data_IF_575100885246
#
_entry.id   IF_575100885246
#
_cell.length_a   1.000
_cell.length_b   1.000
_cell.length_c   1.000
_cell.angle_alpha   90.00
_cell.angle_beta   90.00
_cell.angle_gamma   90.00
#
_symmetry.space_group_name_H-M   'P 1'
#
loop_
_entity.id
_entity.type
_entity.pdbx_description
1 polymer ?
#
# COMPACT_ATOMS: atom_id res chain seq x y z
N UNK A 1 11.09 -10.90 26.00
CA UNK A 1 10.40 -11.30 24.93
C UNK A 1 9.81 -10.37 24.12
N UNK A 2 10.66 -8.94 23.42
CA UNK A 2 9.75 -8.67 22.32
C UNK A 2 8.58 -9.30 21.44
N UNK A 3 7.36 -9.23 21.45
CA UNK A 3 6.51 -9.28 20.67
C UNK A 3 6.60 -8.71 19.24
N UNK A 4 7.32 -9.40 18.41
CA UNK A 4 7.35 -8.61 16.77
C UNK A 4 5.88 -8.87 16.45
N UNK A 5 5.68 -7.78 16.12
CA UNK A 5 3.78 -7.94 15.47
C UNK A 5 4.39 -8.24 13.70
N UNK A 6 3.39 -9.13 13.07
CA UNK A 6 3.24 -9.54 12.16
C UNK A 6 3.68 -8.20 10.77
N UNK A 7 4.70 -8.46 9.97
CA UNK A 7 4.82 -7.62 8.74
C UNK A 7 3.61 -8.06 7.68
N UNK A 8 2.97 -7.01 7.04
CA UNK A 8 1.49 -7.39 6.29
C UNK A 8 2.37 -6.95 4.89
N UNK A 9 2.19 -7.20 3.86
CA UNK A 9 2.29 -7.00 2.55
C UNK A 9 1.08 -7.23 2.03
N UNK A 10 0.71 -5.79 1.71
CA UNK A 10 -0.77 -6.10 0.90
C UNK A 10 -0.46 -4.65 -0.86
N UNK A 11 -1.07 -5.04 -1.71
CA UNK A 11 -1.15 -4.52 -2.51
C UNK A 11 -2.37 -5.25 -4.06
N UNK A 12 -1.89 -4.65 -5.00
CA UNK A 12 -2.82 -5.18 -5.88
C UNK A 12 -1.86 -6.09 -6.53
N UNK A 13 -1.94 -6.64 -7.84
CA UNK A 13 -1.12 -7.80 -8.38
C UNK A 13 0.14 -7.62 -8.94
N UNK A 14 0.71 -6.27 -8.73
CA UNK A 14 2.53 -6.18 -8.38
C UNK A 14 2.71 -7.04 -6.82
N UNK A 15 2.15 -7.16 -6.17
CA UNK A 15 2.94 -8.00 -4.91
C UNK A 15 3.07 -9.57 -4.91
N UNK A 16 2.22 -9.77 -6.38
CA UNK A 16 1.60 -11.33 -6.35
C UNK A 16 2.95 -11.98 -6.68
N UNK A 17 3.62 -13.04 -5.86
CA UNK A 17 4.77 -13.86 -6.36
C UNK A 17 5.75 -13.16 -5.24
N UNK A 18 5.51 -12.17 -4.53
CA UNK A 18 6.43 -11.52 -3.44
C UNK A 18 6.43 -12.39 -2.06
N UNK A 19 5.00 -13.38 -2.06
CA UNK A 19 5.04 -14.26 -1.06
C UNK A 19 6.53 -15.35 -1.16
N UNK A 20 6.91 -15.74 -2.01
CA UNK A 20 7.93 -16.80 -2.26
C UNK A 20 9.29 -16.40 -1.69
N UNK A 21 9.46 -14.95 -1.72
CA UNK A 21 10.66 -14.81 -0.96
C UNK A 21 10.31 -14.14 0.30
N UNK A 22 9.61 -13.77 0.25
CA UNK A 22 8.77 -12.80 1.31
C UNK A 22 8.76 -13.34 3.06
N UNK A 23 7.99 -13.86 2.79
CA UNK A 23 7.08 -15.27 3.39
C UNK A 23 7.90 -16.01 3.77
N UNK A 24 9.04 -16.97 3.05
CA UNK A 24 9.61 -18.12 3.29
C UNK A 24 10.67 -17.80 4.34
N UNK A 25 11.08 -16.75 4.34
CA UNK A 25 11.75 -16.49 5.58
C UNK A 25 10.88 -16.53 7.00
N UNK A 26 10.01 -16.14 7.19
CA UNK A 26 9.04 -16.31 8.70
C UNK A 26 7.35 -16.42 7.69
N UNK A 27 7.56 -17.64 7.90
CA UNK A 27 5.89 -17.69 7.19
C UNK A 27 4.67 -17.34 8.48
N UNK A 28 5.10 -17.59 9.77
CA UNK A 28 3.83 -17.54 10.84
C UNK A 28 3.78 -16.22 10.96
N UNK A 29 4.96 -14.91 11.09
CA UNK A 29 5.18 -13.41 11.13
C UNK A 29 5.35 -12.33 10.29
N UNK A 30 4.83 -13.47 9.30
CA UNK A 30 4.53 -12.40 7.17
C UNK A 30 3.50 -13.04 6.68
N UNK A 31 3.04 -11.70 6.05
CA UNK A 31 1.90 -12.06 5.04
C UNK A 31 2.00 -11.30 3.82
N UNK A 32 1.56 -11.53 2.57
CA UNK A 32 1.02 -10.80 1.64
C UNK A 32 -0.56 -11.02 1.15
N UNK A 33 -1.44 -10.45 1.33
CA UNK A 33 -1.98 -10.19 0.75
C UNK A 33 -1.85 -9.25 -0.51
N UNK A 34 -2.81 -10.47 -1.97
CA UNK A 34 -2.72 -9.61 -3.24
C UNK A 34 -4.15 -9.52 -3.45
N UNK A 35 -4.30 -8.07 -3.89
CA UNK A 35 -6.31 -7.92 -4.15
C UNK A 35 -5.95 -7.54 -5.62
N UNK A 36 -5.87 -8.43 -6.32
CA UNK A 36 -5.75 -8.16 -8.14
C UNK A 36 -6.67 -7.00 -8.25
N UNK A 37 -5.88 -6.34 -9.20
CA UNK A 37 -7.21 -4.93 -9.82
C UNK A 37 -7.42 -4.03 -9.07
N UNK A 38 -7.02 -4.04 -7.60
CA UNK A 38 -7.56 -3.07 -6.81
C UNK A 38 -6.87 -1.53 -6.36
N UNK A 39 -7.75 -1.29 -6.24
CA UNK A 39 -7.71 0.86 -5.78
C UNK A 39 -7.16 0.96 -4.35
N UNK A 40 -6.74 2.48 -4.42
CA UNK A 40 -6.78 2.76 -2.93
C UNK A 40 -7.72 2.43 -2.17
N UNK A 41 -8.88 2.81 -3.00
CA UNK A 41 -10.20 3.17 -2.51
C UNK A 41 -10.69 1.45 -1.86
N UNK A 42 -10.62 0.48 -2.70
CA UNK A 42 -11.03 -1.07 -2.79
C UNK A 42 -10.24 -1.44 -1.34
N UNK A 43 -9.42 -1.03 -1.32
CA UNK A 43 -8.07 -1.17 0.16
C UNK A 43 -8.63 -0.78 0.97
N UNK A 44 -8.81 0.50 1.36
CA UNK A 44 -9.49 1.29 2.67
C UNK A 44 -10.84 0.82 3.08
N UNK A 45 -11.46 0.37 2.15
CA UNK A 45 -12.53 -0.64 2.82
C UNK A 45 -12.80 -1.63 3.44
N UNK A 46 -11.66 -2.75 2.44
CA UNK A 46 -11.39 -3.86 2.98
C UNK A 46 -10.14 -3.92 4.16
N UNK A 47 -9.67 -2.87 4.60
CA UNK A 47 -8.70 -2.85 5.28
C UNK A 47 -8.60 -3.69 7.07
N UNK A 48 -10.12 -3.61 7.62
CA UNK A 48 -9.96 -3.87 8.84
C UNK A 48 -9.95 -5.63 8.75
N UNK A 49 -11.08 -5.60 8.11
CA UNK A 49 -10.71 -7.42 7.48
C UNK A 49 -9.45 -8.02 7.37
N UNK A 50 -8.88 -7.45 6.31
CA UNK A 50 -7.08 -8.16 6.09
C UNK A 50 -6.38 -8.04 7.42
N UNK A 51 -6.47 -6.79 8.03
CA UNK A 51 -5.30 -6.72 9.28
C UNK A 51 -6.45 -7.71 10.43
N UNK A 52 -7.41 -8.42 10.42
CA UNK A 52 -8.58 -8.31 11.64
C UNK A 52 -7.56 -9.62 13.10
N UNK A 53 -6.48 -9.78 12.16
CA UNK A 53 -5.76 -10.98 13.12
C UNK A 53 -4.19 -11.08 12.98
N UNK A 54 -3.88 -9.58 12.58
CA UNK A 54 -2.30 -9.47 12.69
C UNK A 54 -1.18 -9.37 14.08
N UNK A 55 -1.87 -9.59 14.75
CA UNK A 55 -1.45 -8.73 16.07
C UNK A 55 -1.77 -7.57 16.77
N UNK A 56 -0.83 -7.41 17.75
CA UNK A 56 -1.28 -6.27 18.70
C UNK A 56 -0.46 -4.87 17.51
N UNK A 57 0.45 -4.76 17.05
CA UNK A 57 1.00 -3.75 16.20
C UNK A 57 1.33 -4.52 14.98
N UNK A 58 1.06 -5.16 13.84
CA UNK A 58 1.49 -5.32 12.69
C UNK A 58 2.99 -4.23 11.94
N UNK A 59 3.20 -4.74 11.45
CA UNK A 59 4.36 -3.52 10.46
C UNK A 59 3.33 -3.60 9.35
N UNK A 60 2.43 -2.56 8.63
CA UNK A 60 2.10 -3.13 7.01
C UNK A 60 2.76 -1.91 5.83
N UNK A 61 2.86 -2.96 4.83
CA UNK A 61 3.38 -2.56 3.85
C UNK A 61 2.32 -1.96 2.49
N UNK A 62 2.21 -1.29 2.05
CA UNK A 62 0.92 -0.90 1.21
C UNK A 62 1.61 -0.49 -0.33
N UNK A 63 1.12 -1.44 -1.19
CA UNK A 63 1.80 -1.03 -2.58
C UNK A 63 0.28 -1.42 -3.63
N UNK A 64 -0.58 0.03 -3.81
CA UNK A 64 -1.29 0.21 -4.75
C UNK A 64 -1.52 1.19 -5.23
N UNK A 65 -2.37 1.32 -6.04
CA UNK A 65 -2.69 3.00 -6.86
C UNK A 65 -1.97 3.16 -8.30
N UNK A 66 -1.45 1.94 -8.94
CA UNK A 66 -1.19 1.91 -10.15
C UNK A 66 -2.70 1.43 -11.27
N UNK A 67 -3.40 0.83 -10.88
CA UNK A 67 -4.96 0.96 -11.20
C UNK A 67 -5.97 2.50 -11.08
N UNK A 68 -4.99 3.09 -10.51
CA UNK A 68 -5.83 4.25 -10.12
C UNK A 68 -5.45 5.60 -11.50
N UNK A 69 -4.08 5.59 -11.53
CA UNK A 69 -3.56 6.28 -12.61
C UNK A 69 -4.09 6.11 -13.78
N UNK A 70 -4.25 7.47 -14.01
CA UNK A 70 -5.53 7.38 -15.76
C UNK A 70 -6.97 7.60 -15.81
N UNK A 71 -7.72 7.24 -14.73
CA UNK A 71 -8.71 6.99 -14.46
C UNK A 71 -9.74 7.77 -13.73
N UNK A 72 -8.76 8.73 -12.78
CA UNK A 72 -9.02 10.05 -12.18
C UNK A 72 -8.06 10.84 -12.05
N UNK A 73 -8.89 12.08 -11.48
CA UNK A 73 -8.21 13.48 -11.69
C UNK A 73 -6.79 13.23 -9.82
N UNK A 74 -5.61 13.56 -10.37
CA UNK A 74 -5.02 13.70 -9.45
C UNK A 74 -5.34 13.55 -7.69
N UNK A 75 -6.01 14.90 -7.99
CA UNK A 75 -6.39 15.56 -6.25
C UNK A 75 -7.46 14.56 -5.97
N UNK A 76 -8.33 13.35 -6.64
CA UNK A 76 -8.99 12.90 -6.26
C UNK A 76 -8.32 11.31 -5.28
N UNK A 77 -7.54 11.09 -6.10
CA UNK A 77 -6.03 9.82 -5.75
C UNK A 77 -5.39 10.42 -4.81
N UNK A 78 -5.17 11.84 -4.72
CA UNK A 78 -4.76 12.44 -3.18
C UNK A 78 -5.22 12.47 -2.35
N UNK A 79 -6.66 12.71 -2.08
CA UNK A 79 -7.57 12.50 -0.94
C UNK A 79 -7.87 11.05 -0.75
N UNK A 80 -7.80 10.13 -1.66
CA UNK A 80 -8.23 8.58 -1.37
C UNK A 80 -6.96 8.17 -0.47
N UNK A 81 -5.64 8.49 -0.94
CA UNK A 81 -4.59 8.05 -0.06
C UNK A 81 -4.31 8.97 1.41
N UNK A 82 -5.03 9.87 1.11
CA UNK A 82 -5.23 10.85 2.96
C UNK A 82 -6.04 9.80 3.76
N UNK A 83 -7.18 10.25 2.84
CA UNK A 83 -8.42 8.66 3.68
C UNK A 83 -7.72 7.03 4.49
N UNK A 84 -6.69 6.55 3.45
CA UNK A 84 -6.36 5.37 3.79
C UNK A 84 -5.10 5.68 4.63
N UNK A 85 -4.14 7.20 4.92
CA UNK A 85 -3.86 7.02 6.16
C UNK A 85 -3.92 7.61 7.13
N UNK A 86 -4.98 8.32 7.53
CA UNK A 86 -5.95 8.50 8.43
C UNK A 86 -6.65 7.37 9.33
N UNK A 87 -7.19 6.36 8.22
CA UNK A 87 -7.49 4.89 8.65
C UNK A 87 -6.79 4.16 9.14
N UNK A 88 -5.07 4.13 8.32
CA UNK A 88 -3.86 3.60 9.12
C UNK A 88 -3.18 4.29 9.93
N UNK A 89 -3.77 5.90 10.52
CA UNK A 89 -3.20 6.17 11.38
C UNK A 89 -4.00 5.91 12.89
N UNK A 90 -5.26 5.32 12.44
CA UNK A 90 -6.30 5.14 13.81
C UNK A 90 -5.51 3.81 14.62
N UNK A 91 -4.99 2.85 13.79
CA UNK A 91 -4.76 1.80 14.51
C UNK A 91 -3.08 2.04 15.00
N UNK A 92 -2.54 0.87 15.95
CA UNK A 92 -1.21 0.71 16.34
C UNK A 92 0.10 -0.13 15.02
N UNK A 93 -0.64 0.47 13.83
CA UNK A 93 0.46 -0.64 13.10
C UNK A 93 1.30 0.58 12.66
N UNK A 94 2.68 0.29 12.44
CA UNK A 94 3.59 1.08 11.73
C UNK A 94 3.04 0.49 10.33
N UNK A 95 3.65 1.93 9.36
CA UNK A 95 2.18 1.75 8.38
C UNK A 95 3.98 2.51 6.77
N UNK A 96 3.59 1.89 5.84
CA UNK A 96 5.00 2.15 4.81
C UNK A 96 4.29 2.27 3.75
N UNK A 97 3.63 3.19 2.84
CA UNK A 97 3.31 3.32 1.63
C UNK A 97 4.24 3.33 0.73
N UNK A 98 4.27 2.27 0.09
CA UNK A 98 5.39 2.25 -1.41
C UNK A 98 4.87 3.21 -2.21
N UNK A 99 5.92 4.32 -3.29
CA UNK A 99 5.59 4.47 -4.36
C UNK A 99 4.96 3.47 -5.37
N UNK A 100 4.35 4.30 -6.07
CA UNK A 100 3.60 3.44 -7.55
C UNK A 100 4.52 2.99 -7.86
N UNK A 101 4.75 2.17 -8.95
CA UNK A 101 5.60 1.51 -9.84
C UNK A 101 5.89 1.97 -11.33
N UNK A 102 6.41 2.21 -12.29
CA UNK A 102 6.25 2.89 -13.30
C UNK A 102 6.15 1.57 -14.09
N UNK A 103 5.54 2.00 -15.18
CA UNK A 103 4.70 0.82 -16.09
C UNK A 103 5.63 0.18 -17.40
N UNK A 104 6.37 -0.25 -17.63
CA UNK A 104 6.55 -1.29 -18.77
C UNK A 104 6.02 -0.81 -19.86
N UNK A 105 6.13 -0.07 -20.83
CA UNK A 105 5.71 0.36 -22.52
C UNK A 105 4.23 1.08 -22.09
N UNK A 106 3.96 2.00 -20.91
CA UNK A 106 3.03 2.80 -20.84
C UNK A 106 3.69 3.68 -21.40
N UNK A 107 2.88 4.86 -21.84
CA UNK A 107 2.93 6.32 -22.61
C UNK A 107 4.08 6.96 -21.47
N UNK A 108 4.91 7.98 -22.26
CA UNK A 108 5.69 9.13 -20.98
C UNK A 108 5.05 9.76 -20.50
N UNK A 109 3.57 9.98 -20.64
CA UNK A 109 2.64 10.79 -20.45
C UNK A 109 2.12 10.11 -18.52
N UNK A 110 1.50 8.78 -18.96
CA UNK A 110 1.62 7.99 -18.02
C UNK A 110 2.46 8.05 -17.24
N UNK A 111 3.71 7.51 -17.19
CA UNK A 111 4.33 6.97 -16.29
C UNK A 111 5.15 8.90 -16.00
N UNK A 112 4.60 10.28 -16.21
CA UNK A 112 4.97 11.27 -15.48
C UNK A 112 3.95 11.67 -14.59
N UNK A 113 2.90 11.01 -15.33
CA UNK A 113 1.59 11.29 -13.50
C UNK A 113 1.81 10.51 -12.51
N UNK A 114 2.73 9.20 -12.49
CA UNK A 114 2.91 8.58 -11.35
C UNK A 114 4.42 8.94 -11.04
N UNK A 115 5.50 9.45 -11.83
CA UNK A 115 6.06 10.21 -10.96
C UNK A 115 5.80 11.70 -10.06
N UNK A 116 4.74 12.80 -10.70
CA UNK A 116 4.14 13.39 -10.07
C UNK A 116 3.67 12.94 -8.81
N UNK A 117 2.85 11.72 -8.96
CA UNK A 117 2.30 11.27 -7.70
C UNK A 117 2.75 10.63 -6.35
N UNK A 118 4.22 10.25 -7.08
CA UNK A 118 5.28 9.93 -6.36
C UNK A 118 5.91 10.83 -5.31
N UNK A 119 6.47 11.97 -5.92
CA UNK A 119 6.46 13.25 -5.47
C UNK A 119 5.72 14.00 -4.52
N UNK A 120 4.67 13.55 -4.76
CA UNK A 120 3.49 14.52 -3.68
C UNK A 120 2.93 13.58 -2.54
N UNK A 121 2.85 12.04 -2.89
CA UNK A 121 2.59 11.12 -1.84
C UNK A 121 4.02 10.87 -1.05
N UNK A 122 5.43 11.11 -1.18
CA UNK A 122 7.05 11.48 -0.52
C UNK A 122 6.38 12.95 0.46
N UNK A 123 6.02 13.93 -0.29
CA UNK A 123 6.23 15.12 0.20
C UNK A 123 5.07 15.15 1.66
N UNK A 124 3.58 14.22 1.53
CA UNK A 124 2.61 14.39 1.95
C UNK A 124 2.97 13.24 3.11
N UNK A 125 3.52 11.85 3.16
CA UNK A 125 3.71 11.02 3.63
C UNK A 125 4.91 11.62 5.10
N UNK A 126 5.92 12.65 4.60
CA UNK A 126 7.00 13.44 5.40
C UNK A 126 6.24 13.87 5.95
N UNK A 127 5.25 14.67 5.50
CA UNK A 127 4.08 15.21 7.05
C UNK A 127 3.54 14.76 7.91
N UNK A 128 2.68 13.41 7.75
CA UNK A 128 2.10 12.75 8.55
C UNK A 128 3.20 11.91 9.14
N UNK A 129 4.61 11.65 9.13
CA UNK A 129 4.82 10.69 10.08
C UNK A 129 5.49 11.54 11.26
#
# INVERSE_FOLDING_TARGET
MIHKGNTVVIGDSTVRGTDRIFCNQNREARMVCCLPGARVVDFTERMDKILRGEGECPEVVVQVGTHDIGKKRAEMLQGEYQKLGSKLKSRTSKVFISGLLPVPRATRHHNERIRRMNNWLEKWSGKEG
#
